data_IF_282719986882
#
_entry.id   IF_282719986882
#
_cell.length_a   1.000
_cell.length_b   1.000
_cell.length_c   1.000
_cell.angle_alpha   90.00
_cell.angle_beta   90.00
_cell.angle_gamma   90.00
#
_symmetry.space_group_name_H-M   'P 1'
#
loop_
_entity.id
_entity.type
_entity.pdbx_description
1 polymer ?
#
# COMPACT_ATOMS: atom_id res chain seq x y z
N UNK A 1 17.44 -4.38 9.43
CA UNK A 1 17.90 -5.24 8.07
C UNK A 1 16.81 -5.60 7.21
N UNK A 2 15.53 -5.20 7.19
CA UNK A 2 14.42 -5.07 6.16
C UNK A 2 15.09 -3.62 5.33
N UNK A 3 14.91 -2.60 6.12
CA UNK A 3 15.19 -1.56 5.07
C UNK A 3 16.45 -1.57 4.09
N UNK A 4 17.31 -2.26 4.05
CA UNK A 4 18.76 -2.66 3.83
C UNK A 4 18.08 -3.14 2.49
N UNK A 5 16.99 -4.76 2.44
CA UNK A 5 16.90 -5.20 1.50
C UNK A 5 15.91 -4.19 0.68
N UNK A 6 14.82 -3.81 1.35
CA UNK A 6 14.06 -2.61 0.51
C UNK A 6 14.34 -1.25 -0.77
N UNK A 7 15.70 -0.81 0.05
CA UNK A 7 16.92 -0.06 -0.63
C UNK A 7 17.23 -0.72 -1.75
N UNK A 8 17.81 -1.92 -1.42
CA UNK A 8 18.54 -2.98 -2.43
C UNK A 8 17.78 -3.19 -3.67
N UNK A 9 16.08 -3.61 -3.80
CA UNK A 9 15.24 -3.56 -4.59
C UNK A 9 15.18 -2.76 -5.10
N UNK A 10 14.68 -1.44 -4.30
CA UNK A 10 14.69 -0.14 -5.17
C UNK A 10 15.55 0.46 -6.30
N UNK A 11 16.82 0.36 -5.59
CA UNK A 11 18.19 0.15 -6.54
C UNK A 11 18.07 -0.29 -7.60
N UNK A 12 17.54 -1.04 -7.76
CA UNK A 12 17.81 -2.33 -8.70
C UNK A 12 16.74 -2.46 -9.37
N UNK A 13 15.46 -2.00 -9.00
CA UNK A 13 14.28 -1.32 -9.74
C UNK A 13 14.17 -0.41 -10.67
N UNK A 14 15.30 0.88 -9.84
CA UNK A 14 15.72 2.07 -10.98
C UNK A 14 16.51 1.25 -11.90
N UNK A 15 17.23 1.02 -11.35
CA UNK A 15 18.31 0.76 -12.71
C UNK A 15 17.99 -0.38 -13.96
N UNK A 16 16.93 -1.66 -13.66
CA UNK A 16 16.45 -1.99 -14.71
C UNK A 16 15.25 -1.49 -15.38
N UNK A 17 14.46 -0.32 -15.02
CA UNK A 17 14.19 0.48 -15.48
C UNK A 17 14.86 0.77 -16.64
N UNK A 18 15.88 1.41 -16.53
CA UNK A 18 16.53 2.23 -18.09
C UNK A 18 17.24 1.03 -18.63
N UNK A 19 17.09 -0.13 -18.30
CA UNK A 19 17.58 -1.19 -19.46
C UNK A 19 16.30 -1.14 -20.24
N UNK A 20 15.87 -1.39 -21.82
CA UNK A 20 15.54 -1.64 -22.63
C UNK A 20 15.33 -2.74 -23.04
N UNK A 21 16.59 -3.91 -22.43
CA UNK A 21 16.44 -5.27 -22.70
C UNK A 21 15.69 -5.84 -22.12
N UNK A 22 15.38 -5.62 -20.59
CA UNK A 22 14.79 -6.42 -19.16
C UNK A 22 13.05 -6.77 -19.61
N UNK A 23 13.15 -8.11 -19.30
CA UNK A 23 11.88 -8.23 -19.42
C UNK A 23 10.68 -8.00 -18.33
N UNK A 24 9.68 -7.51 -19.48
CA UNK A 24 8.60 -6.71 -18.28
C UNK A 24 8.23 -7.50 -16.97
N UNK A 25 7.76 -8.93 -17.44
CA UNK A 25 7.92 -10.30 -16.40
C UNK A 25 8.57 -9.90 -15.12
N UNK A 26 10.15 -9.85 -15.56
CA UNK A 26 10.90 -9.79 -14.63
C UNK A 26 10.90 -8.27 -13.84
N UNK A 27 10.91 -7.38 -14.02
CA UNK A 27 10.37 -6.29 -13.26
C UNK A 27 9.34 -6.26 -12.46
N UNK A 28 7.95 -6.89 -12.95
CA UNK A 28 7.10 -7.30 -12.54
C UNK A 28 6.97 -7.97 -11.30
N UNK A 29 8.42 -8.79 -11.13
CA UNK A 29 7.90 -10.13 -9.76
C UNK A 29 9.07 -9.21 -9.35
N UNK A 30 10.01 -8.31 -9.29
CA UNK A 30 10.74 -7.72 -8.26
C UNK A 30 9.80 -6.43 -7.52
N UNK A 31 8.77 -5.75 -8.44
CA UNK A 31 7.83 -4.78 -8.05
C UNK A 31 7.19 -5.54 -7.18
N UNK A 32 6.45 -6.79 -7.56
CA UNK A 32 5.82 -7.81 -6.68
C UNK A 32 6.32 -7.76 -4.88
N UNK A 33 7.87 -8.22 -4.77
CA UNK A 33 8.41 -8.43 -4.00
C UNK A 33 9.03 -7.26 -3.01
N UNK A 34 8.48 -6.26 -3.54
CA UNK A 34 9.36 -4.94 -3.48
C UNK A 34 8.07 -4.43 -1.56
N UNK A 35 6.82 -4.37 -3.00
CA UNK A 35 4.90 -4.41 -1.73
C UNK A 35 5.34 -5.56 -0.82
N UNK A 36 5.48 -6.50 -1.01
CA UNK A 36 5.20 -7.86 0.02
C UNK A 36 6.19 -7.19 0.86
N UNK A 37 7.36 -7.51 0.69
CA UNK A 37 8.37 -6.80 1.58
C UNK A 37 7.72 -5.97 2.41
N UNK A 38 7.60 -3.97 1.86
CA UNK A 38 7.30 -3.27 2.36
C UNK A 38 5.68 -3.46 3.57
N UNK A 39 4.73 -4.41 2.89
CA UNK A 39 3.17 -4.72 3.94
C UNK A 39 4.28 -5.40 4.74
N UNK A 40 5.22 -6.29 4.88
CA UNK A 40 5.35 -6.95 6.13
C UNK A 40 6.44 -5.83 6.68
N UNK A 41 6.96 -5.22 6.60
CA UNK A 41 7.63 -3.76 7.56
C UNK A 41 6.83 -3.49 8.11
N UNK A 42 5.52 -2.96 7.01
CA UNK A 42 4.30 -2.19 7.81
C UNK A 42 3.11 -3.12 8.86
N UNK A 43 3.02 -4.19 8.97
CA UNK A 43 2.56 -5.00 9.54
C UNK A 43 3.49 -5.68 10.89
N UNK A 44 4.33 -6.03 10.34
CA UNK A 44 5.55 -6.98 11.97
C UNK A 44 6.38 -6.50 12.00
N UNK A 45 7.20 -5.75 10.98
CA UNK A 45 8.46 -5.13 11.59
C UNK A 45 8.46 -3.40 11.40
N UNK A 46 8.25 -2.83 12.77
CA UNK A 46 7.82 -1.50 12.72
C UNK A 46 9.00 -0.73 13.25
N UNK A 47 9.43 0.41 13.12
CA UNK A 47 10.57 0.95 13.14
C UNK A 47 11.03 1.44 14.55
N UNK A 48 9.90 1.40 15.41
CA UNK A 48 9.52 1.87 16.45
C UNK A 48 10.31 0.57 17.44
N UNK A 49 9.96 -0.84 17.26
CA UNK A 49 10.12 -1.69 17.38
C UNK A 49 8.92 -2.01 18.66
N UNK A 50 8.13 -1.40 18.64
CA UNK A 50 6.85 -1.40 20.00
C UNK A 50 5.50 -1.78 18.47
N UNK A 51 5.07 -1.38 17.81
CA UNK A 51 4.13 -1.79 17.00
C UNK A 51 2.87 -1.02 17.65
N UNK A 52 3.41 -0.05 18.24
CA UNK A 52 2.09 0.46 19.48
C UNK A 52 1.39 1.65 18.42
N UNK A 53 1.86 1.88 16.98
CA UNK A 53 1.41 3.03 16.48
C UNK A 53 0.15 2.52 15.70
N UNK A 54 -0.65 3.71 15.85
CA UNK A 54 -1.43 3.45 14.46
C UNK A 54 -0.65 3.48 13.38
N UNK A 55 -1.70 2.23 12.68
CA UNK A 55 -1.01 1.39 11.13
C UNK A 55 -1.55 2.26 9.99
N UNK A 56 -3.23 2.94 10.07
CA UNK A 56 -3.68 3.69 9.09
C UNK A 56 -2.88 4.49 7.89
N UNK A 57 -2.32 5.54 8.21
CA UNK A 57 -1.13 6.24 7.63
C UNK A 57 -0.11 5.64 7.17
N UNK A 58 0.24 4.49 8.02
CA UNK A 58 1.41 3.43 6.99
C UNK A 58 1.01 2.45 6.21
N UNK A 59 -0.06 2.17 6.32
CA UNK A 59 -1.02 1.63 4.98
C UNK A 59 -1.17 2.32 3.77
N UNK A 60 -1.98 3.76 3.96
CA UNK A 60 -1.70 4.70 2.71
C UNK A 60 -0.31 4.69 2.50
N UNK A 61 0.69 4.80 3.12
CA UNK A 61 2.15 5.25 2.37
C UNK A 61 2.72 3.92 1.72
N UNK A 62 2.05 3.02 2.21
CA UNK A 62 2.60 1.47 1.36
C UNK A 62 1.47 1.45 0.05
N UNK A 63 0.43 1.37 0.14
CA UNK A 63 0.07 1.77 -0.98
C UNK A 63 0.22 2.45 -2.36
N UNK A 64 0.43 4.24 -1.76
CA UNK A 64 0.45 4.88 -2.61
C UNK A 64 2.20 5.10 -2.86
N UNK A 65 3.24 4.27 -2.62
CA UNK A 65 4.61 3.73 -2.71
C UNK A 65 4.40 2.88 -4.23
N UNK A 66 3.31 2.23 -4.28
CA UNK A 66 3.44 1.29 -5.65
C UNK A 66 2.48 1.59 -6.79
N UNK A 67 1.37 2.26 -5.99
CA UNK A 67 -0.20 2.22 -6.75
C UNK A 67 0.06 3.81 -6.22
N UNK A 68 0.42 4.89 -7.26
CA UNK A 68 0.16 5.94 -6.65
C UNK A 68 -1.02 6.39 -7.59
N UNK A 69 -2.01 7.03 -6.81
CA UNK A 69 -3.39 7.75 -7.49
C UNK A 69 -3.87 8.29 -6.48
N UNK A 70 -4.91 9.64 -6.79
CA UNK A 70 -4.35 9.96 -8.02
C UNK A 70 -3.17 10.84 -8.29
N UNK A 71 -2.86 10.91 -9.59
CA UNK A 71 -1.15 11.26 -9.81
C UNK A 71 -1.55 13.02 -9.77
N UNK A 72 0.25 13.41 -9.29
CA UNK A 72 0.28 14.84 -9.96
C UNK A 72 -0.13 15.37 -11.07
N UNK A 73 -0.12 14.43 -12.23
CA UNK A 73 -0.30 14.91 -13.47
C UNK A 73 -1.64 15.24 -13.30
N UNK A 74 -2.32 14.25 -13.14
CA UNK A 74 -4.64 14.68 -13.16
C UNK A 74 -4.39 15.64 -12.72
N UNK A 75 -3.87 15.97 -10.77
CA UNK A 75 -4.47 16.91 -10.06
C UNK A 75 -3.71 18.46 -11.03
N UNK A 76 -2.88 18.50 -11.86
CA UNK A 76 -2.49 19.25 -12.47
C UNK A 76 -3.21 19.90 -13.61
N UNK A 77 -4.09 18.59 -14.35
CA UNK A 77 -4.75 19.23 -15.72
C UNK A 77 -5.91 19.70 -15.62
N UNK A 78 -6.32 19.55 -13.92
CA UNK A 78 -7.73 20.04 -13.43
C UNK A 78 -8.01 21.40 -13.48
N UNK A 79 -6.64 21.51 -12.77
CA UNK A 79 -5.99 22.85 -12.32
C UNK A 79 -5.61 24.04 -13.20
N UNK A 80 -4.98 23.65 -14.73
CA UNK A 80 -4.94 24.06 -16.02
C UNK A 80 -6.40 24.01 -16.12
N UNK A 81 -7.37 23.93 -16.13
CA UNK A 81 -8.74 23.73 -17.17
C UNK A 81 -9.32 25.50 -16.87
N UNK A 82 -10.13 25.80 -17.92
CA UNK A 82 -10.33 26.76 -17.74
C UNK A 82 -11.64 27.21 -16.53
N UNK A 83 -12.11 26.31 -16.18
CA UNK A 83 -12.92 25.98 -14.64
C UNK A 83 -12.54 24.93 -14.43
N UNK A 84 -11.66 25.08 -13.50
CA UNK A 84 -11.53 23.63 -12.91
C UNK A 84 -12.84 22.65 -12.29
N UNK A 85 -14.07 23.06 -11.50
CA UNK A 85 -14.70 22.77 -11.23
C UNK A 85 -15.72 22.22 -12.20
N UNK A 86 -15.53 22.50 -13.39
CA UNK A 86 -16.19 21.73 -14.44
C UNK A 86 -15.63 21.02 -15.19
N UNK A 87 -14.28 20.50 -14.67
CA UNK A 87 -13.63 19.46 -14.86
C UNK A 87 -14.22 17.86 -14.91
N UNK A 88 -14.33 17.06 -15.92
CA UNK A 88 -15.43 15.92 -15.81
C UNK A 88 -14.66 15.07 -14.89
N UNK A 89 -13.16 15.04 -14.11
CA UNK A 89 -12.69 14.13 -13.14
C UNK A 89 -12.28 15.10 -12.09
N UNK A 90 -13.45 16.12 -11.62
CA UNK A 90 -13.16 16.99 -10.59
C UNK A 90 -13.08 16.49 -9.28
N UNK A 91 -14.51 15.84 -9.51
CA UNK A 91 -14.89 15.16 -8.00
C UNK A 91 -14.39 13.84 -8.17
N UNK A 92 -14.34 13.12 -8.85
CA UNK A 92 -13.61 11.96 -8.95
C UNK A 92 -12.10 12.03 -8.31
N UNK A 93 -11.11 13.16 -8.64
CA UNK A 93 -9.98 12.80 -8.55
C UNK A 93 -10.45 13.79 -6.39
N UNK A 94 -11.39 14.66 -6.29
CA UNK A 94 -11.35 14.68 -4.99
C UNK A 94 -11.49 13.92 -3.90
N UNK A 95 -12.55 12.70 -4.27
CA UNK A 95 -12.56 11.84 -3.82
C UNK A 95 -11.56 10.82 -3.36
N UNK A 96 -11.20 10.53 -4.63
CA UNK A 96 -9.63 9.69 -4.31
C UNK A 96 -8.34 10.22 -3.95
N UNK A 97 -8.86 11.52 -3.88
CA UNK A 97 -7.26 12.44 -2.75
C UNK A 97 -7.84 12.04 -1.37
N UNK A 98 -8.90 11.70 -0.98
CA UNK A 98 -9.51 11.93 0.27
C UNK A 98 -9.54 10.16 1.11
N UNK A 99 -9.73 9.51 -0.05
CA UNK A 99 -9.40 7.75 0.12
C UNK A 99 -7.81 7.56 0.07
N UNK A 100 -7.11 8.31 -0.39
CA UNK A 100 -5.77 7.74 -0.38
C UNK A 100 -4.82 8.84 0.31
N UNK A 101 -5.55 9.98 1.35
CA UNK A 101 -4.62 10.13 2.05
C UNK A 101 -4.16 12.05 2.00
N UNK A 102 -4.11 11.99 0.30
CA UNK A 102 -3.99 13.50 -0.07
C UNK A 102 -4.83 14.50 0.80
N UNK A 103 -5.33 14.87 1.31
CA UNK A 103 -6.25 15.41 2.12
C UNK A 103 -5.83 16.80 1.67
N UNK A 104 -4.86 17.76 1.67
CA UNK A 104 -3.99 18.94 1.17
C UNK A 104 -4.52 19.26 -0.12
N UNK A 105 -4.46 18.32 -0.93
CA UNK A 105 -4.55 18.36 -2.44
C UNK A 105 -5.52 18.42 -2.46
N UNK A 106 -6.96 17.57 -2.12
CA UNK A 106 -8.57 17.87 -2.16
C UNK A 106 -8.77 18.89 -1.94
N UNK A 107 -8.27 19.79 -0.98
CA UNK A 107 -8.35 20.70 0.13
C UNK A 107 -8.25 22.04 -1.33
N UNK A 108 -7.11 21.91 -1.52
CA UNK A 108 -6.42 22.91 -2.62
C UNK A 108 -7.27 22.78 -3.57
N UNK A 109 -7.73 22.03 -4.38
CA UNK A 109 -8.72 21.61 -5.75
C UNK A 109 -9.87 22.13 -5.45
N UNK A 110 -10.52 22.05 -4.37
CA UNK A 110 -11.99 22.18 -3.54
C UNK A 110 -11.96 24.29 -3.34
N UNK A 111 -10.68 24.95 -3.58
CA UNK A 111 -10.65 26.15 -3.19
C UNK A 111 -10.78 26.14 -4.78
N UNK A 112 -10.92 26.14 -5.93
CA UNK A 112 -11.38 26.30 -6.87
C UNK A 112 -12.68 26.56 -7.29
N UNK A 113 -13.25 26.08 -6.35
CA UNK A 113 -15.08 26.31 -6.09
C UNK A 113 -15.15 28.20 -5.67
N UNK A 114 -14.07 28.34 -5.13
CA UNK A 114 -14.12 30.01 -5.04
C UNK A 114 -14.52 31.18 -6.10
N UNK A 115 -14.09 30.49 -6.87
CA UNK A 115 -14.64 31.20 -8.15
C UNK A 115 -16.10 31.01 -8.80
N UNK A 116 -17.09 30.22 -8.36
CA UNK A 116 -18.16 29.58 -8.55
C UNK A 116 -19.22 30.71 -8.75
N UNK A 117 -20.36 31.12 -9.46
CA UNK A 117 -21.30 31.65 -9.03
C UNK A 117 -21.94 32.08 -8.04
N UNK A 118 -22.67 30.79 -7.18
CA UNK A 118 -23.04 30.61 -6.17
C UNK A 118 -22.84 31.11 -5.00
N UNK A 119 -23.21 31.76 -4.28
CA UNK A 119 -21.87 31.95 -2.86
C UNK A 119 -22.66 30.70 -1.82
N UNK A 120 -23.79 30.25 -1.60
CA UNK A 120 -23.48 28.95 -1.35
C UNK A 120 -22.75 27.92 -1.32
N UNK A 121 -22.57 27.24 -2.45
CA UNK A 121 -21.73 26.51 -3.37
C UNK A 121 -20.23 27.23 -2.61
N UNK A 122 -19.85 28.46 -2.74
CA UNK A 122 -18.37 28.80 -2.11
C UNK A 122 -18.66 28.22 -0.91
N UNK A 123 -19.27 28.99 0.03
CA UNK A 123 -19.68 29.02 1.37
C UNK A 123 -19.41 27.08 2.07
N UNK A 124 -20.23 26.35 1.24
CA UNK A 124 -19.81 24.97 1.51
C UNK A 124 -18.78 24.19 1.26
N UNK A 125 -17.79 24.63 0.14
CA UNK A 125 -16.54 24.19 -0.44
C UNK A 125 -15.77 24.91 0.51
N UNK A 126 -15.44 25.97 1.18
CA UNK A 126 -14.53 26.66 2.22
C UNK A 126 -14.95 25.75 3.75
N UNK A 127 -15.61 25.81 3.87
CA UNK A 127 -15.94 24.54 4.80
C UNK A 127 -15.68 23.22 5.13
N UNK A 128 -15.90 22.32 3.69
CA UNK A 128 -15.29 21.20 3.20
C UNK A 128 -13.71 21.20 3.24
N UNK A 129 -13.32 22.31 2.05
CA UNK A 129 -11.65 22.34 2.37
C UNK A 129 -11.30 23.20 3.60
N UNK A 130 -11.86 23.38 4.43
CA UNK A 130 -10.75 23.71 6.12
C UNK A 130 -11.42 22.26 6.82
N UNK A 131 -11.83 21.59 6.48
CA UNK A 131 -12.15 20.51 7.61
C UNK A 131 -10.92 19.75 6.87
N UNK A 132 -10.73 19.31 5.42
CA UNK A 132 -10.18 18.33 4.99
C UNK A 132 -8.60 19.06 5.58
N UNK A 133 -8.33 20.30 5.17
CA UNK A 133 -6.30 20.20 5.56
C UNK A 133 -6.77 20.59 7.38
N UNK A 134 -7.76 20.35 8.47
CA UNK A 134 -7.53 20.43 9.50
C UNK A 134 -7.85 19.13 10.36
N UNK A 135 -7.70 17.84 9.18
CA UNK A 135 -8.08 16.44 9.78
C UNK A 135 -6.90 16.05 10.94
N UNK A 136 -7.28 15.71 11.50
CA UNK A 136 -5.87 15.11 13.09
C UNK A 136 -5.68 14.17 12.72
N UNK A 137 -3.80 14.02 12.49
CA UNK A 137 -3.46 12.88 11.96
C UNK A 137 -2.18 12.25 13.61
N UNK A 138 -2.80 11.32 13.52
CA UNK A 138 -1.88 10.78 14.98
C UNK A 138 -0.22 11.16 15.09
N UNK A 139 0.22 11.53 13.94
CA UNK A 139 1.48 11.83 13.83
C UNK A 139 1.96 13.54 14.72
N UNK A 140 0.76 14.07 14.77
CA UNK A 140 0.96 15.46 15.38
C UNK A 140 0.68 15.15 17.06
N UNK A 141 0.53 14.61 17.13
CA UNK A 141 -0.28 14.04 18.66
C UNK A 141 0.83 12.97 19.65
N UNK A 142 1.38 13.47 20.82
CA UNK A 142 2.16 13.12 21.96
C UNK A 142 1.52 11.90 22.28
N UNK A 143 -0.04 11.97 22.70
CA UNK A 143 -0.50 10.93 23.29
C UNK A 143 -1.96 10.67 22.15
N UNK A 144 -2.29 9.29 22.54
CA UNK A 144 -3.39 8.69 21.88
C UNK A 144 -4.55 9.37 22.12
N UNK A 145 -5.18 9.30 23.51
CA UNK A 145 -6.13 10.37 23.90
C UNK A 145 -6.63 11.81 23.09
N UNK A 146 -5.57 12.47 23.26
CA UNK A 146 -5.59 14.13 22.67
C UNK A 146 -5.95 13.96 21.15
N UNK A 147 -5.53 12.74 20.28
CA UNK A 147 -5.40 12.62 18.96
C UNK A 147 -6.94 12.28 19.10
N UNK A 148 -7.55 10.93 19.79
CA UNK A 148 -9.15 10.56 19.79
C UNK A 148 -9.76 11.75 20.25
N UNK A 149 -9.42 13.17 21.16
CA UNK A 149 -10.53 14.16 21.44
C UNK A 149 -10.87 14.91 19.98
N UNK A 150 -9.69 15.40 19.76
CA UNK A 150 -9.14 15.95 18.31
C UNK A 150 -9.96 15.32 17.36
N UNK A 151 -9.92 14.10 17.23
CA UNK A 151 -10.54 13.33 16.03
C UNK A 151 -12.02 13.62 15.81
N UNK A 152 -12.78 13.41 17.62
CA UNK A 152 -14.32 12.97 17.41
C UNK A 152 -14.42 14.60 17.37
N UNK A 153 -13.96 15.78 17.98
CA UNK A 153 -14.82 16.74 17.51
C UNK A 153 -14.43 17.55 16.18
N UNK A 154 -13.45 17.02 15.45
CA UNK A 154 -13.02 17.53 14.10
C UNK A 154 -14.58 16.40 13.30
N UNK A 155 -14.87 15.19 13.50
CA UNK A 155 -15.97 14.79 13.17
C UNK A 155 -17.25 14.75 13.18
N UNK A 156 -17.32 15.59 14.35
CA UNK A 156 -18.79 16.59 14.91
C UNK A 156 -18.68 17.56 14.31
N UNK A 157 -17.97 18.13 13.76
CA UNK A 157 -17.86 19.07 12.51
C UNK A 157 -18.47 19.22 11.05
N UNK A 158 -17.95 18.04 10.79
CA UNK A 158 -18.06 17.00 9.32
C UNK A 158 -19.17 16.51 9.31
N UNK A 159 -20.08 16.16 10.63
CA UNK A 159 -21.52 15.93 10.86
C UNK A 159 -22.48 17.05 10.79
N UNK A 160 -21.85 18.02 11.48
CA UNK A 160 -22.25 19.43 11.73
C UNK A 160 -23.01 19.66 10.39
N UNK A 161 -22.03 19.92 9.45
CA UNK A 161 -22.20 20.00 7.59
C UNK A 161 -22.78 18.90 7.15
N UNK A 162 -22.87 18.18 7.16
CA UNK A 162 -23.62 17.02 6.38
C UNK A 162 -25.22 17.21 6.87
N UNK A 163 -25.31 17.88 8.24
CA UNK A 163 -26.84 17.29 8.82
C UNK A 163 -27.59 18.95 7.85
N UNK A 164 -26.53 20.25 7.80
CA UNK A 164 -27.02 21.46 6.97
C UNK A 164 -26.59 21.29 5.92
N UNK A 165 -26.12 20.39 5.19
CA UNK A 165 -26.12 20.66 4.09
C UNK A 165 -27.68 20.75 2.82
N UNK A 166 -28.29 19.96 2.83
CA UNK A 166 -29.91 20.47 2.36
C UNK A 166 -30.58 21.36 2.15
N UNK A 167 -30.57 22.42 3.91
CA UNK A 167 -30.51 23.65 4.01
C UNK A 167 -30.00 24.58 2.79
N UNK A 168 -28.49 24.27 2.72
CA UNK A 168 -27.49 25.37 2.13
C UNK A 168 -28.14 24.79 0.91
N UNK A 169 -28.42 23.97 0.50
CA UNK A 169 -28.66 23.38 -1.11
C UNK A 169 -29.99 23.76 -1.66
N UNK A 170 -31.07 24.53 -0.42
CA UNK A 170 -32.07 24.98 -0.37
C UNK A 170 -32.06 26.31 -0.65
N UNK A 171 -31.17 26.79 0.06
CA UNK A 171 -30.73 28.31 0.21
C UNK A 171 -30.33 28.91 -1.02
N UNK A 172 -29.49 27.71 -2.34
CA UNK A 172 -29.19 27.99 -3.19
C UNK A 172 -30.23 28.31 -4.35
N UNK A 173 -31.13 26.90 -4.21
CA UNK A 173 -31.84 27.03 -5.26
C UNK A 173 -33.05 28.14 -5.02
N UNK A 174 -32.92 28.92 -3.71
CA UNK A 174 -33.89 29.98 -3.92
C UNK A 174 -33.55 31.17 -4.07
N UNK A 175 -32.05 31.12 -4.28
CA UNK A 175 -31.12 32.48 -4.77
C UNK A 175 -31.06 32.62 -6.31
N UNK A 176 -30.80 31.61 -7.01
CA UNK A 176 -30.48 31.35 -8.16
C UNK A 176 -32.16 30.84 -9.05
N UNK A 177 -33.15 30.80 -8.40
CA UNK A 177 -34.12 30.67 -8.89
C UNK A 177 -34.84 29.29 -9.00
N UNK A 178 -35.81 28.80 -8.83
CA UNK A 178 -36.61 27.49 -9.09
C UNK A 178 -36.87 27.47 -10.66
N UNK A 179 -35.82 26.91 -11.04
CA UNK A 179 -35.83 26.24 -12.86
C UNK A 179 -35.38 24.78 -12.53
N UNK A 180 -35.67 24.12 -13.85
CA UNK A 180 -35.08 22.83 -13.83
C UNK A 180 -33.61 22.41 -14.13
N UNK A 181 -32.96 24.11 -14.53
CA UNK A 181 -31.41 23.45 -14.91
C UNK A 181 -30.95 23.69 -13.59
N UNK A 182 -31.44 24.66 -12.34
CA UNK A 182 -31.12 25.12 -11.23
C UNK A 182 -30.95 23.97 -10.32
N UNK A 183 -32.31 23.24 -10.40
CA UNK A 183 -32.68 22.24 -9.23
C UNK A 183 -32.06 21.26 -9.73
N UNK A 184 -31.39 21.00 -11.07
CA UNK A 184 -30.26 20.19 -10.83
C UNK A 184 -29.29 19.86 -11.07
N UNK A 185 -28.99 21.40 -11.15
CA UNK A 185 -27.03 21.64 -10.74
C UNK A 185 -26.89 21.48 -8.78
N UNK A 186 -28.04 22.18 -7.83
CA UNK A 186 -28.29 22.13 -6.64
C UNK A 186 -28.08 20.33 -6.45
N UNK A 187 -29.08 19.48 -6.94
CA UNK A 187 -28.85 17.98 -7.27
C UNK A 187 -27.66 17.36 -6.87
N UNK A 188 -27.16 17.81 -8.08
CA UNK A 188 -25.36 17.24 -7.97
C UNK A 188 -24.31 17.95 -6.93
N UNK A 189 -24.85 18.97 -6.89
CA UNK A 189 -23.88 19.39 -5.83
C UNK A 189 -24.25 19.01 -4.60
N UNK A 190 -25.53 18.88 -4.32
CA UNK A 190 -25.67 18.02 -2.78
C UNK A 190 -25.43 17.02 -3.01
N UNK A 191 -25.40 16.11 -4.16
CA UNK A 191 -24.78 14.32 -3.89
C UNK A 191 -23.53 14.47 -4.17
N UNK A 192 -22.63 15.63 -4.70
CA UNK A 192 -21.46 15.33 -4.52
C UNK A 192 -20.42 15.92 -3.13
N UNK A 193 -21.33 16.71 -2.81
CA UNK A 193 -20.79 17.31 -1.13
C UNK A 193 -21.16 16.19 -0.29
N UNK A 194 -22.07 15.37 0.03
CA UNK A 194 -22.71 14.74 0.67
C UNK A 194 -22.23 13.19 0.44
N UNK A 195 -21.90 13.02 -0.80
CA UNK A 195 -20.86 11.85 -0.96
C UNK A 195 -19.13 12.69 -0.44
N UNK A 196 -18.48 13.56 -0.73
CA UNK A 196 -17.44 13.63 0.36
C UNK A 196 -17.40 13.78 1.52
N UNK A 197 -18.03 14.69 2.17
CA UNK A 197 -18.50 14.57 3.39
C UNK A 197 -18.58 13.42 3.94
N UNK A 198 -19.97 12.26 3.87
CA UNK A 198 -19.92 10.63 4.12
C UNK A 198 -18.79 10.40 4.21
N UNK A 199 -17.63 9.91 3.19
CA UNK A 199 -16.09 9.60 2.94
C UNK A 199 -15.28 10.23 4.34
N UNK A 200 -15.65 11.48 4.38
CA UNK A 200 -14.58 11.59 5.12
C UNK A 200 -15.30 11.67 7.00
N UNK A 201 -16.37 11.39 6.97
CA UNK A 201 -17.10 10.86 8.21
C UNK A 201 -16.80 9.53 8.49
N UNK A 202 -16.66 8.58 7.58
CA UNK A 202 -15.86 7.53 7.87
C UNK A 202 -17.43 6.25 7.78
N UNK A 203 -17.83 7.05 6.79
CA UNK A 203 -19.19 6.09 6.96
C UNK A 203 -18.86 4.82 5.53
N UNK A 204 -19.31 3.42 6.42
CA UNK A 204 -18.92 2.21 6.23
C UNK A 204 -18.92 1.89 4.46
N UNK A 205 -20.27 2.40 4.37
CA UNK A 205 -20.67 2.17 3.01
C UNK A 205 -20.55 2.62 2.00
N UNK A 206 -20.09 3.80 2.12
CA UNK A 206 -19.95 5.00 0.83
C UNK A 206 -18.24 4.67 1.06
N UNK A 207 -17.16 4.31 1.80
CA UNK A 207 -16.21 4.04 1.70
C UNK A 207 -16.10 2.53 0.74
N UNK A 208 -16.95 2.00 0.64
CA UNK A 208 -17.02 0.48 -0.48
C UNK A 208 -17.32 1.11 -1.91
N UNK A 209 -18.26 1.58 -1.75
CA UNK A 209 -18.69 2.22 -2.55
C UNK A 209 -17.82 3.33 -3.76
N UNK A 210 -16.93 3.61 -3.10
CA UNK A 210 -15.64 4.53 -3.56
C UNK A 210 -14.03 3.70 -3.84
N UNK A 211 -14.41 3.07 -2.87
CA UNK A 211 -13.05 2.19 -3.20
C UNK A 211 -12.73 1.23 -4.70
N UNK A 212 -11.90 0.89 -5.21
CA UNK A 212 -11.71 0.22 -6.44
C UNK A 212 -11.47 -1.17 -5.71
N UNK A 213 -10.31 -0.97 -4.30
CA UNK A 213 -9.83 -2.95 -4.46
C UNK A 213 -9.78 -2.55 -2.91
N UNK A 214 -9.36 -3.90 -2.26
CA UNK A 214 -9.43 -4.21 -0.72
C UNK A 214 -8.04 -3.02 0.10
N UNK A 215 -7.26 -3.17 -1.16
CA UNK A 215 -5.74 -1.94 -0.71
C UNK A 215 -6.42 -0.62 -0.03
N UNK A 216 -6.88 -0.02 -0.93
CA UNK A 216 -7.60 1.27 -0.75
C UNK A 216 -8.61 1.17 -0.01
N UNK A 217 -9.44 0.18 0.33
CA UNK A 217 -10.63 0.24 1.16
C UNK A 217 -9.58 -0.01 2.63
N UNK A 218 -8.72 -0.94 2.72
CA UNK A 218 -7.72 -1.01 3.93
C UNK A 218 -7.47 0.72 4.52
N UNK A 219 -6.38 0.99 3.36
CA UNK A 219 -5.89 2.11 4.11
C UNK A 219 -6.70 3.33 4.36
N UNK A 220 -7.88 3.75 3.38
CA UNK A 220 -9.24 4.59 3.81
C UNK A 220 -9.85 3.90 5.42
N UNK A 221 -10.19 3.02 5.51
CA UNK A 221 -10.77 2.23 6.34
C UNK A 221 -9.40 2.79 7.79
N UNK A 222 -8.57 2.43 7.84
CA UNK A 222 -7.29 2.55 9.08
C UNK A 222 -7.58 4.46 9.33
N UNK A 223 -7.62 5.25 8.15
CA UNK A 223 -7.32 6.82 8.66
C UNK A 223 -9.04 7.61 8.24
N UNK A 224 -9.99 6.72 7.72
CA UNK A 224 -10.81 7.36 8.22
C UNK A 224 -12.43 6.88 9.21
N UNK A 225 -12.37 5.37 8.99
CA UNK A 225 -13.69 4.58 10.29
C UNK A 225 -12.81 4.34 11.19
N UNK A 226 -11.55 3.84 10.90
CA UNK A 226 -11.14 3.91 12.60
C UNK A 226 -9.89 4.21 12.69
N UNK A 227 -9.62 5.26 12.86
CA UNK A 227 -8.15 6.20 12.69
C UNK A 227 -7.50 5.72 14.11
N UNK A 228 -7.52 4.72 14.61
CA UNK A 228 -6.81 4.46 16.03
C UNK A 228 -6.57 2.56 16.06
N UNK A 229 -6.85 2.22 14.50
CA UNK A 229 -6.58 1.18 14.26
C UNK A 229 -5.21 0.70 14.60
N UNK A 230 -4.65 -0.18 14.83
CA UNK A 230 -3.53 -1.21 15.62
C UNK A 230 -3.07 -2.29 14.71
N UNK A 231 -2.06 -2.28 14.80
CA UNK A 231 -1.44 -3.77 13.81
C UNK A 231 -2.54 -5.20 14.25
N UNK A 232 -2.43 -5.01 15.81
CA UNK A 232 -3.32 -6.64 15.76
C UNK A 232 -5.25 -6.39 15.90
N UNK A 233 -5.67 -5.74 14.96
CA UNK A 233 -6.61 -5.15 14.52
C UNK A 233 -6.98 -5.30 13.08
N UNK A 234 -6.01 -5.29 12.25
CA UNK A 234 -6.03 -5.32 11.09
C UNK A 234 -6.17 -6.81 10.41
N UNK A 235 -6.15 -8.16 11.21
CA UNK A 235 -6.97 -8.95 10.69
C UNK A 235 -8.33 -8.97 10.62
N UNK A 236 -9.01 -8.49 11.42
CA UNK A 236 -10.12 -8.20 11.72
C UNK A 236 -10.86 -7.59 10.77
N UNK A 237 -10.21 -6.47 10.49
CA UNK A 237 -10.32 -5.45 9.98
C UNK A 237 -10.44 -6.08 8.11
N UNK A 238 -8.98 -6.87 7.63
CA UNK A 238 -9.05 -6.92 6.64
C UNK A 238 -10.55 -8.08 6.34
N UNK A 239 -10.68 -9.08 7.45
CA UNK A 239 -11.38 -9.86 7.24
C UNK A 239 -13.81 -9.09 6.95
N UNK A 240 -13.91 -7.97 7.29
CA UNK A 240 -14.87 -7.04 6.76
C UNK A 240 -14.64 -6.77 5.20
N UNK A 241 -13.93 -6.45 5.06
CA UNK A 241 -13.30 -5.61 3.47
C UNK A 241 -13.37 -6.70 2.52
N UNK A 242 -12.74 -7.96 2.77
CA UNK A 242 -12.14 -9.49 1.91
C UNK A 242 -13.83 -9.46 2.02
N UNK A 243 -14.42 -9.30 2.42
CA UNK A 243 -16.47 -9.54 2.47
C UNK A 243 -16.28 -8.93 0.79
N UNK A 244 -16.23 -7.65 0.87
CA UNK A 244 -16.77 -6.60 -0.14
C UNK A 244 -15.81 -6.93 -1.73
N UNK A 245 -14.37 -6.92 -1.19
CA UNK A 245 -13.13 -6.84 -2.04
C UNK A 245 -13.01 -8.11 -2.08
N UNK A 246 -13.16 -9.16 -3.17
CA UNK A 246 -12.37 -10.64 -3.01
C UNK A 246 -11.02 -10.17 -3.89
N UNK A 247 -9.82 -10.86 -2.97
CA UNK A 247 -9.02 -11.17 -4.03
C UNK A 247 -8.55 -11.67 -5.29
N UNK A 248 -8.10 -11.53 -5.94
CA UNK A 248 -7.55 -12.74 -7.08
C UNK A 248 -6.63 -13.81 -6.68
N UNK A 249 -7.43 -14.68 -6.48
CA UNK A 249 -6.49 -16.09 -6.51
C UNK A 249 -5.73 -16.87 -7.49
N UNK A 250 -5.64 -16.10 -8.70
CA UNK A 250 -4.68 -16.21 -9.73
C UNK A 250 -3.70 -15.66 -9.64
N UNK A 251 -3.60 -14.37 -8.77
CA UNK A 251 -2.45 -13.13 -8.59
C UNK A 251 -1.56 -14.04 -7.13
N UNK A 252 -0.32 -14.66 -7.68
CA UNK A 252 0.61 -14.72 -6.35
C UNK A 252 0.88 -14.06 -5.42
N UNK A 253 1.32 -13.02 -6.07
CA UNK A 253 1.52 -11.35 -4.95
C UNK A 253 0.19 -11.14 -4.26
N UNK A 254 -0.87 -10.71 -4.86
CA UNK A 254 -1.73 -11.02 -3.62
C UNK A 254 -2.39 -11.72 -2.91
N UNK A 255 -2.15 -13.22 -3.12
CA UNK A 255 -2.39 -14.26 -1.85
C UNK A 255 -1.72 -13.98 -0.97
N UNK A 256 -0.14 -13.81 -1.29
CA UNK A 256 1.15 -13.48 -0.33
C UNK A 256 0.53 -12.38 0.45
N UNK A 257 0.04 -11.45 0.03
CA UNK A 257 -0.48 -9.77 0.47
C UNK A 257 -1.77 -10.10 1.56
N UNK A 258 -2.38 -11.08 1.03
CA UNK A 258 -4.21 -11.84 1.84
C UNK A 258 -3.68 -12.45 2.97
N UNK A 259 -2.57 -13.04 2.75
CA UNK A 259 -1.79 -13.47 3.98
C UNK A 259 -1.18 -13.04 5.34
N UNK A 260 -0.46 -11.80 4.78
CA UNK A 260 0.08 -10.87 5.67
C UNK A 260 -0.91 -9.82 6.44
N UNK A 261 -1.92 -9.69 5.33
CA UNK A 261 -2.96 -8.75 6.32
C UNK A 261 -4.05 -9.68 7.05
N UNK A 262 -4.15 -11.13 7.11
CA UNK A 262 -4.49 -12.26 7.79
C UNK A 262 -4.12 -11.91 8.80
N UNK A 263 -3.14 -12.11 9.69
CA UNK A 263 -2.42 -12.64 10.39
C UNK A 263 -1.50 -14.04 10.08
N UNK A 264 -1.81 -14.23 8.78
CA UNK A 264 -1.15 -16.06 8.24
C UNK A 264 0.27 -15.87 7.79
N UNK A 265 1.14 -14.86 8.95
CA UNK A 265 2.27 -14.98 8.33
C UNK A 265 3.33 -16.34 8.23
N UNK A 266 3.33 -17.60 8.17
CA UNK A 266 3.26 -18.77 8.17
C UNK A 266 3.16 -19.13 6.84
N UNK A 267 1.98 -18.73 6.44
CA UNK A 267 1.28 -18.94 4.81
C UNK A 267 1.72 -18.14 3.93
N UNK A 268 2.45 -16.89 4.37
CA UNK A 268 2.73 -15.52 3.36
C UNK A 268 4.15 -16.47 3.10
N UNK A 269 4.81 -16.87 4.45
CA UNK A 269 5.75 -17.34 3.82
C UNK A 269 6.59 -18.23 2.42
N UNK A 270 5.57 -19.13 2.97
CA UNK A 270 5.97 -19.99 1.98
C UNK A 270 5.07 -19.94 0.59
N UNK A 271 4.15 -19.11 0.32
CA UNK A 271 3.81 -18.78 -0.82
C UNK A 271 4.24 -17.97 -1.37
N UNK A 272 5.68 -17.01 -0.53
CA UNK A 272 6.39 -15.74 -0.87
C UNK A 272 7.23 -16.75 -2.11
N UNK A 273 7.96 -17.95 -1.83
CA UNK A 273 8.49 -18.48 -2.78
C UNK A 273 8.19 -18.85 -4.29
N UNK A 274 6.78 -18.82 -4.52
CA UNK A 274 5.67 -19.16 -5.47
C UNK A 274 6.11 -17.93 -6.76
N UNK A 275 6.22 -16.68 -5.85
CA UNK A 275 6.80 -15.47 -6.92
C UNK A 275 8.73 -15.21 -6.45
N UNK A 276 9.44 -15.60 -5.92
CA UNK A 276 10.76 -15.12 -5.88
C UNK A 276 11.46 -15.91 -4.65
N UNK A 277 11.85 -16.77 -5.14
CA UNK A 277 13.35 -17.91 -3.68
C UNK A 277 13.45 -16.75 -3.22
N UNK A 278 14.19 -15.65 -3.47
CA UNK A 278 14.89 -14.71 -3.07
C UNK A 278 14.24 -14.22 -1.72
N UNK A 279 12.79 -13.78 -2.03
CA UNK A 279 11.97 -13.16 -1.19
C UNK A 279 11.46 -13.89 -0.16
N UNK A 280 10.99 -15.67 -0.44
CA UNK A 280 10.62 -16.27 0.64
C UNK A 280 11.81 -16.55 1.18
N UNK A 281 12.92 -16.85 1.07
CA UNK A 281 14.01 -17.21 1.49
C UNK A 281 14.36 -15.86 2.92
N UNK A 282 14.12 -14.53 2.36
CA UNK A 282 13.97 -13.52 3.53
C UNK A 282 13.27 -13.13 3.96
N UNK A 283 12.31 -12.86 3.62
CA UNK A 283 10.98 -12.97 4.54
C UNK A 283 10.59 -14.16 5.17
N UNK A 284 11.04 -15.16 4.95
CA UNK A 284 11.22 -16.43 6.10
C UNK A 284 12.38 -16.09 7.24
N UNK A 285 13.28 -15.85 7.27
CA UNK A 285 14.71 -15.27 7.80
C UNK A 285 14.36 -14.09 8.73
N UNK A 286 13.50 -13.01 8.61
CA UNK A 286 13.06 -11.88 9.08
C UNK A 286 11.56 -12.35 9.88
N UNK A 287 10.94 -13.13 9.45
CA UNK A 287 9.25 -13.60 10.09
C UNK A 287 10.41 -14.48 11.50
N UNK A 288 11.24 -15.71 11.07
CA UNK A 288 11.92 -16.67 12.00
C UNK A 288 12.40 -15.47 13.03
N UNK A 289 13.30 -14.33 12.89
CA UNK A 289 14.08 -13.99 14.09
C UNK A 289 12.75 -12.70 15.19
N UNK A 290 11.68 -12.75 14.25
CA UNK A 290 10.51 -12.15 15.39
C UNK A 290 9.76 -13.06 16.22
N UNK A 291 10.13 -14.64 15.97
CA UNK A 291 8.69 -15.68 15.88
C UNK A 291 7.77 -15.47 16.12
N UNK A 292 7.69 -15.13 14.86
CA UNK A 292 6.21 -15.17 13.55
C UNK A 292 5.82 -16.35 13.09
N UNK A 293 7.23 -17.64 12.67
CA UNK A 293 7.04 -18.78 12.36
C UNK A 293 6.40 -19.64 13.34
N UNK A 294 5.16 -19.75 13.83
CA UNK A 294 5.18 -20.66 14.71
C UNK A 294 5.14 -22.12 14.21
N UNK A 295 5.56 -23.03 15.24
CA UNK A 295 5.74 -24.74 15.24
C UNK A 295 4.32 -25.13 14.76
N UNK A 296 4.45 -25.65 13.49
CA UNK A 296 3.07 -26.74 12.34
C UNK A 296 3.36 -27.88 13.31
N UNK A 297 2.24 -27.73 14.60
CA UNK A 297 1.69 -29.17 15.05
C UNK A 297 1.26 -30.16 14.39
N UNK A 298 0.81 -29.85 13.64
CA UNK A 298 0.60 -31.43 12.70
C UNK A 298 2.18 -31.93 11.63
N UNK A 299 2.64 -31.27 11.74
CA UNK A 299 4.00 -31.60 11.01
C UNK A 299 5.01 -32.88 11.47
N UNK A 300 5.07 -33.77 10.71
CA UNK A 300 5.54 -34.39 11.34
C UNK A 300 7.58 -34.43 11.48
N UNK A 301 7.99 -34.05 12.27
CA UNK A 301 8.36 -34.05 12.44
C UNK A 301 9.23 -31.95 12.78
N UNK A 302 10.32 -31.72 12.90
CA UNK A 302 10.30 -30.39 13.09
C UNK A 302 10.40 -29.80 11.84
N UNK A 303 9.50 -29.14 11.13
CA UNK A 303 9.87 -28.20 9.76
C UNK A 303 10.95 -26.85 10.30
N UNK A 304 11.51 -27.04 10.06
CA UNK A 304 12.40 -25.45 9.77
C UNK A 304 12.19 -24.93 8.38
N UNK A 305 10.88 -24.36 8.22
CA UNK A 305 10.45 -23.37 7.12
C UNK A 305 11.44 -22.40 6.68
N UNK A 306 12.02 -21.52 7.98
CA UNK A 306 13.67 -20.95 7.29
C UNK A 306 14.56 -21.84 7.11
N UNK A 307 15.30 -22.75 7.69
CA UNK A 307 15.64 -23.57 7.26
C UNK A 307 15.77 -23.96 5.48
N UNK A 308 14.58 -24.91 5.29
CA UNK A 308 14.61 -25.15 3.84
C UNK A 308 14.37 -24.15 2.47
N UNK A 309 14.08 -22.70 3.04
CA UNK A 309 13.60 -21.77 2.40
C UNK A 309 15.41 -21.32 2.04
N UNK A 310 16.06 -21.36 3.20
CA UNK A 310 17.44 -20.73 2.86
C UNK A 310 18.46 -21.95 2.45
N UNK A 311 17.88 -23.27 2.32
CA UNK A 311 18.80 -23.94 1.66
C UNK A 311 18.39 -24.01 -0.18
N UNK A 312 17.12 -23.73 -0.23
CA UNK A 312 16.69 -23.25 -2.02
C UNK A 312 17.06 -22.22 -2.43
N UNK A 313 17.25 -21.03 -1.36
CA UNK A 313 18.04 -20.12 -2.44
C UNK A 313 18.91 -20.03 -2.41
N UNK A 314 20.10 -20.77 -1.13
CA UNK A 314 21.26 -20.57 -1.61
C UNK A 314 21.80 -21.96 -2.32
N UNK A 315 20.85 -23.04 -2.86
CA UNK A 315 21.08 -23.33 -4.13
C UNK A 315 20.99 -22.95 -5.62
N UNK A 316 20.24 -21.46 -5.56
CA UNK A 316 20.03 -21.29 -6.80
C UNK A 316 21.22 -20.30 -6.59
N UNK A 317 22.06 -19.71 -5.81
CA UNK A 317 23.24 -19.13 -5.61
C UNK A 317 24.10 -19.70 -6.79
N UNK A 318 24.33 -20.92 -6.42
CA UNK A 318 24.94 -21.66 -7.16
C UNK A 318 25.60 -21.79 -8.44
N UNK A 319 24.07 -22.25 -8.99
CA UNK A 319 23.90 -22.56 -10.55
C UNK A 319 24.07 -21.19 -11.15
N UNK A 320 24.28 -19.83 -10.31
CA UNK A 320 25.25 -18.93 -10.99
C UNK A 320 26.65 -18.94 -10.12
N UNK A 321 27.33 -18.52 -11.47
CA UNK A 321 28.78 -18.07 -11.82
C UNK A 321 29.06 -17.31 -10.98
N UNK A 322 29.87 -17.18 -9.87
CA UNK A 322 30.87 -16.77 -9.20
C UNK A 322 29.80 -16.27 -7.52
N UNK A 323 28.88 -16.63 -7.61
CA UNK A 323 27.93 -16.00 -6.21
C UNK A 323 28.30 -17.35 -5.27
N UNK A 324 28.95 -18.48 -5.74
CA UNK A 324 29.32 -19.33 -4.65
C UNK A 324 29.53 -19.38 -2.92
N UNK A 325 30.17 -18.41 -3.11
CA UNK A 325 31.00 -17.81 -1.71
C UNK A 325 29.69 -17.13 -0.34
N UNK A 326 28.56 -16.75 -1.61
CA UNK A 326 27.62 -16.10 -1.18
C UNK A 326 26.32 -17.33 -0.69
N UNK A 327 26.66 -18.07 -1.28
CA UNK A 327 25.63 -19.59 -1.37
C UNK A 327 26.46 -20.20 0.00
N UNK A 328 27.50 -20.15 0.13
CA UNK A 328 28.28 -21.12 1.39
C UNK A 328 27.64 -20.03 3.08
N UNK A 329 27.51 -18.80 3.01
CA UNK A 329 27.32 -17.78 3.84
C UNK A 329 25.98 -18.24 4.42
N UNK A 330 24.88 -18.38 3.15
CA UNK A 330 23.43 -18.76 3.82
C UNK A 330 23.41 -20.61 3.97
N UNK A 331 24.15 -21.19 3.84
CA UNK A 331 24.22 -22.13 4.08
C UNK A 331 25.21 -22.60 5.46
N UNK A 332 25.93 -21.77 5.46
CA UNK A 332 26.40 -21.64 7.06
C UNK A 332 25.45 -21.53 8.58
N UNK A 333 23.83 -20.34 8.03
CA UNK A 333 22.92 -20.58 8.44
C UNK A 333 22.33 -21.42 8.62
N UNK A 334 22.30 -22.55 8.25
CA UNK A 334 21.31 -23.59 7.81
C UNK A 334 21.93 -25.09 8.73
N UNK A 335 23.00 -24.68 9.77
CA UNK A 335 23.03 -25.99 10.84
C UNK A 335 23.82 -27.04 9.84
N UNK A 336 23.71 -27.95 11.18
CA UNK A 336 24.28 -29.14 10.19
C UNK A 336 24.11 -29.86 8.46
N UNK A 337 22.71 -29.28 7.97
CA UNK A 337 22.54 -29.67 6.83
C UNK A 337 23.17 -29.40 6.01
N UNK A 338 22.97 -27.42 6.13
CA UNK A 338 23.91 -26.77 5.65
C UNK A 338 25.73 -27.20 5.46
N UNK A 339 25.89 -27.36 6.44
CA UNK A 339 27.12 -27.90 6.73
C UNK A 339 27.98 -29.14 5.84
N UNK A 340 26.91 -30.29 5.27
CA UNK A 340 27.01 -31.07 4.93
C UNK A 340 27.30 -30.61 3.79
N UNK A 341 26.62 -30.01 2.98
CA UNK A 341 26.24 -28.96 1.50
C UNK A 341 27.85 -28.57 1.28
N UNK A 342 28.23 -27.95 2.17
CA UNK A 342 29.52 -26.94 1.84
C UNK A 342 30.62 -27.47 2.21
N UNK A 343 30.73 -28.83 2.44
CA UNK A 343 31.71 -29.64 2.35
C UNK A 343 32.08 -30.17 0.67
N UNK A 344 30.68 -30.31 0.17
CA UNK A 344 31.00 -30.80 -1.38
C UNK A 344 31.17 -29.72 -2.41
N UNK A 345 30.30 -28.22 -2.10
CA UNK A 345 30.81 -27.51 -2.92
C UNK A 345 32.02 -27.10 -2.98
N UNK A 346 32.72 -26.73 -1.30
CA UNK A 346 34.60 -25.91 -1.48
C UNK A 346 34.90 -27.07 -2.55
N UNK A 347 34.52 -28.09 -2.51
CA UNK A 347 35.25 -29.20 -3.39
C UNK A 347 35.55 -28.86 -4.71
N UNK A 348 34.43 -28.51 -5.16
CA UNK A 348 33.86 -28.35 -6.94
C UNK A 348 34.21 -26.79 -7.43
N UNK A 349 34.52 -26.15 -6.42
CA UNK A 349 34.82 -24.52 -6.93
C UNK A 349 36.03 -24.45 -8.06
N UNK A 350 36.30 -24.32 -8.67
CA UNK A 350 37.06 -24.12 -10.02
C UNK A 350 37.86 -23.05 -9.35
N UNK A 351 39.28 -23.03 -9.54
CA UNK A 351 40.27 -22.24 -8.69
C UNK A 351 40.96 -21.51 -9.93
N UNK A 352 40.89 -21.66 -10.94
CA UNK A 352 41.26 -20.62 -12.10
C UNK A 352 39.39 -20.25 -12.55
N UNK A 353 39.02 -18.70 -12.97
CA UNK A 353 38.23 -17.89 -13.12
C UNK A 353 37.52 -18.72 -13.91
N UNK A 354 36.08 -17.67 -14.67
CA UNK A 354 35.44 -18.55 -15.70
C UNK A 354 36.46 -18.93 -16.62
N UNK A 355 36.33 -20.20 -17.77
CA UNK A 355 36.79 -20.82 -19.04
C UNK A 355 36.80 -19.24 -19.56
N UNK A 356 37.68 -18.93 -20.30
CA UNK A 356 37.64 -17.88 -21.67
C UNK A 356 36.61 -18.49 -22.47
N UNK A 357 35.57 -17.71 -22.60
CA UNK A 357 34.73 -18.03 -23.66
C UNK A 357 35.14 -18.52 -25.27
N UNK A 358 35.33 -19.26 -25.41
CA UNK A 358 36.36 -20.06 -26.62
C UNK A 358 35.78 -19.02 -28.12
N UNK A 359 36.24 -18.32 -28.21
CA UNK A 359 35.84 -17.52 -29.69
C UNK A 359 36.64 -18.18 -30.75
N UNK A 360 36.34 -19.03 -30.50
CA UNK A 360 36.58 -20.54 -32.22
C UNK A 360 35.90 -20.42 -32.69
N UNK A 361 34.48 -19.87 -33.32
CA UNK A 361 33.77 -20.19 -34.41
C UNK A 361 34.25 -19.06 -35.76
N UNK A 362 34.93 -18.45 -35.85
CA UNK A 362 35.32 -17.43 -36.78
C UNK A 362 36.68 -17.68 -37.40
N UNK A 363 37.07 -19.02 -38.14
CA UNK A 363 38.05 -19.40 -38.53
C UNK A 363 37.40 -20.64 -39.22
N UNK A 364 36.57 -20.96 -40.43
CA UNK A 364 36.70 -21.58 -41.42
C UNK A 364 35.98 -21.62 -42.56
N UNK A 365 35.42 -20.95 -43.14
CA UNK A 365 34.51 -20.99 -44.46
C UNK A 365 35.02 -19.42 -45.54
#
# INVERSE_FOLDING_TARGET
ISEHYARAIQDYLERIQLDDSVDSAQFQTWRDTQTILRLAEVLYYPKDGRGISVVGEELLHWLNSFDVAPTTEEGQEIAESAVPHEHPSYWDYVLRCVLRGFHTSAASVLKSLDSHPSAVIRRVAQKAAKLLSTLPRSTRFSMEHEFVAAHRSWLASVRKLISGLEHEMDEMEAEAGNTEEVEDERLEYEAQFRCLLELMAGVKDRIFEACEDWREALGAWGTLVHPTLKRDDVPTTAAIILEHFLVDGTIPAEIVQQHLIKGEVRQAVQRAQDIDVWLGAHLGDLADKVGLLEEDEQAAGPSDLRQELLLKYAQSLLDEQGLWRISIDYLGACGAAGRKRISHIILSVPLDGPDPIDDSDDADE
#
